data_IF_216247059971
#
_entry.id   IF_216247059971
#
_cell.length_a   1.000
_cell.length_b   1.000
_cell.length_c   1.000
_cell.angle_alpha   90.00
_cell.angle_beta   90.00
_cell.angle_gamma   90.00
#
_symmetry.space_group_name_H-M   'P 1'
#
loop_
_entity.id
_entity.type
_entity.pdbx_description
1 polymer ?
#
# COMPACT_ATOMS: atom_id res chain seq x y z
N UNK A 1 6.92 26.51 10.18
CA UNK A 1 6.24 25.43 10.43
C UNK A 1 6.55 24.49 8.64
N UNK A 2 6.48 22.55 9.74
CA UNK A 2 6.53 21.65 8.76
C UNK A 2 5.81 21.49 7.63
N UNK A 3 5.99 21.32 6.24
CA UNK A 3 5.06 20.87 5.39
C UNK A 3 5.16 19.53 5.46
N UNK A 4 3.88 19.34 4.75
CA UNK A 4 3.35 17.48 4.33
C UNK A 4 4.41 17.71 3.11
N UNK A 5 4.94 16.25 2.77
CA UNK A 5 5.66 15.96 1.65
C UNK A 5 4.87 14.65 1.27
N UNK A 6 5.16 14.48 -0.36
CA UNK A 6 4.89 13.65 -1.18
C UNK A 6 6.06 13.53 -1.92
N UNK A 7 6.12 12.62 -3.03
CA UNK A 7 6.91 12.23 -4.01
C UNK A 7 6.73 13.37 -5.18
N UNK A 8 8.19 13.60 -5.31
CA UNK A 8 8.44 14.50 -6.71
C UNK A 8 7.92 14.17 -7.87
N UNK A 9 8.24 12.40 -8.26
CA UNK A 9 8.45 11.92 -9.21
C UNK A 9 7.42 10.69 -8.82
N UNK A 10 6.78 9.71 -9.90
CA UNK A 10 6.77 7.90 -9.19
C UNK A 10 7.90 7.17 -9.24
N UNK A 11 8.03 6.19 -8.57
CA UNK A 11 9.19 5.22 -8.18
C UNK A 11 8.40 3.90 -8.64
N UNK A 12 9.03 3.07 -9.41
CA UNK A 12 8.93 1.81 -9.66
C UNK A 12 10.11 0.82 -9.47
N UNK A 13 9.41 -0.67 -8.48
CA UNK A 13 10.70 -1.53 -8.41
C UNK A 13 9.99 -2.53 -8.04
N UNK A 14 10.64 -4.19 -8.64
CA UNK A 14 9.89 -5.29 -8.67
C UNK A 14 10.74 -5.82 -7.16
N UNK A 15 10.11 -7.36 -6.94
CA UNK A 15 11.14 -7.89 -5.52
C UNK A 15 9.93 -8.47 -5.42
N UNK A 16 10.45 -10.14 -4.90
CA UNK A 16 9.42 -11.22 -4.11
C UNK A 16 9.50 -10.80 -2.71
N UNK A 17 8.25 -11.22 -2.64
CA UNK A 17 7.64 -11.50 -1.55
C UNK A 17 7.89 -12.35 -0.41
N UNK A 18 8.29 -11.49 0.94
CA UNK A 18 9.02 -12.26 1.71
C UNK A 18 8.16 -13.82 1.84
N UNK A 19 7.13 -13.68 2.34
CA UNK A 19 5.75 -14.93 3.39
C UNK A 19 5.26 -15.16 1.95
N UNK A 20 5.37 -15.00 0.96
CA UNK A 20 4.26 -15.09 0.24
C UNK A 20 5.12 -15.82 -1.21
N UNK A 21 6.60 -15.77 -1.32
CA UNK A 21 7.69 -16.14 -2.52
C UNK A 21 7.53 -15.15 -4.00
N UNK A 22 6.03 -14.63 -4.29
CA UNK A 22 5.57 -14.25 -4.93
C UNK A 22 6.27 -13.06 -5.83
N UNK A 23 6.83 -13.12 -7.15
CA UNK A 23 7.25 -11.76 -7.56
C UNK A 23 6.18 -10.83 -7.88
N UNK A 24 6.37 -9.51 -7.29
CA UNK A 24 5.24 -8.08 -7.40
C UNK A 24 6.06 -6.97 -7.72
N UNK A 25 5.34 -6.17 -8.66
CA UNK A 25 5.52 -5.05 -9.25
C UNK A 25 5.35 -3.74 -8.24
N UNK A 26 6.13 -3.35 -7.76
CA UNK A 26 5.36 -1.83 -6.65
C UNK A 26 5.57 -0.59 -7.65
N UNK A 27 4.58 0.01 -7.50
CA UNK A 27 4.58 1.47 -7.89
C UNK A 27 4.17 2.45 -6.75
N UNK A 28 5.31 3.28 -6.79
CA UNK A 28 4.86 4.52 -5.73
C UNK A 28 5.09 5.93 -6.11
N UNK A 29 3.82 6.27 -6.27
CA UNK A 29 2.95 7.38 -6.78
C UNK A 29 2.99 8.90 -5.89
N UNK A 30 3.28 9.76 -6.24
CA UNK A 30 2.59 11.27 -5.46
C UNK A 30 1.30 11.32 -5.22
N UNK A 31 0.83 12.01 -4.10
CA UNK A 31 -0.56 12.08 -3.52
C UNK A 31 -0.50 13.53 -3.04
N UNK A 32 -1.97 13.79 -3.47
CA UNK A 32 -2.53 15.07 -2.90
C UNK A 32 -2.04 15.48 -1.10
N UNK A 33 -2.54 16.54 -0.70
CA UNK A 33 -2.33 16.78 0.68
C UNK A 33 -3.65 16.08 1.44
N UNK A 34 -3.08 15.96 2.53
CA UNK A 34 -4.40 14.88 3.17
C UNK A 34 -4.53 14.10 3.16
N UNK A 35 -3.95 12.71 1.92
CA UNK A 35 -4.35 11.61 0.93
C UNK A 35 -3.52 11.04 2.36
N UNK A 36 -2.69 10.98 3.11
CA UNK A 36 -1.92 9.51 3.69
C UNK A 36 -1.40 9.07 3.34
N UNK A 37 -0.76 8.02 3.51
CA UNK A 37 -0.62 6.51 2.91
C UNK A 37 -1.63 5.54 2.11
N UNK A 38 -1.58 5.45 1.45
CA UNK A 38 -2.40 4.03 0.85
C UNK A 38 -2.20 3.19 -0.16
N UNK A 39 -2.31 1.90 -0.01
CA UNK A 39 -2.11 0.61 -0.62
C UNK A 39 -3.24 0.14 -1.69
N UNK A 40 -3.04 0.05 -3.24
CA UNK A 40 -4.01 -0.33 -4.00
C UNK A 40 -3.23 -1.70 -4.31
N UNK A 41 -4.32 -2.79 -4.31
CA UNK A 41 -3.95 -4.35 -5.38
C UNK A 41 -4.19 -3.59 -7.37
N UNK A 42 -3.45 -3.68 -8.04
CA UNK A 42 -3.40 -3.41 -9.27
C UNK A 42 -4.26 -4.67 -10.14
N UNK A 43 -3.93 -5.42 -9.42
CA UNK A 43 -4.06 -6.85 -10.45
C UNK A 43 -5.53 -7.10 -9.83
N UNK A 44 -6.26 -6.48 -9.37
CA UNK A 44 -7.82 -7.04 -9.02
C UNK A 44 -8.78 -6.12 -9.27
N UNK A 45 -9.25 -6.55 -10.04
CA UNK A 45 -10.48 -4.97 -11.23
C UNK A 45 -11.41 -4.81 -9.80
N UNK A 46 -11.59 -3.62 -9.52
CA UNK A 46 -12.25 -2.68 -8.67
C UNK A 46 -11.74 -2.73 -7.22
N UNK A 47 -10.73 -3.19 -6.73
CA UNK A 47 -10.10 -2.90 -5.60
C UNK A 47 -9.88 -1.83 -4.58
N UNK A 48 -10.46 -1.63 -3.87
CA UNK A 48 -10.77 -0.05 -2.91
C UNK A 48 -9.22 0.12 -2.71
N UNK A 49 -8.95 1.03 -2.51
CA UNK A 49 -7.95 1.87 -1.85
C UNK A 49 -7.92 1.27 -0.06
N UNK A 50 -6.68 0.97 0.20
CA UNK A 50 -6.66 0.67 1.54
C UNK A 50 -5.88 1.29 2.16
N UNK A 51 -6.23 2.25 2.94
CA UNK A 51 -5.60 3.03 4.26
C UNK A 51 -4.35 2.55 4.83
N UNK A 52 -3.31 3.14 5.29
CA UNK A 52 -2.06 2.35 6.35
C UNK A 52 -2.63 3.45 7.64
N UNK A 53 -3.68 2.54 8.03
CA UNK A 53 -4.50 3.51 9.35
C UNK A 53 -4.56 1.78 10.37
N UNK A 54 -4.21 2.17 11.70
CA UNK A 54 -4.63 1.28 12.38
C UNK A 54 -5.32 0.09 12.75
N UNK A 55 -6.81 0.56 12.40
CA UNK A 55 -7.48 0.57 12.34
C UNK A 55 -7.86 -0.79 11.14
N UNK A 56 -7.11 -0.51 10.26
CA UNK A 56 -7.34 -1.52 8.76
C UNK A 56 -6.60 -2.68 9.18
N UNK A 57 -5.70 -3.17 10.22
CA UNK A 57 -4.75 -3.93 10.73
C UNK A 57 -5.77 -5.09 11.12
N UNK A 58 -5.66 -6.34 10.22
CA UNK A 58 -6.15 -7.66 10.40
C UNK A 58 -5.51 -8.95 11.17
N UNK A 59 -4.33 -8.57 10.51
CA UNK A 59 -3.30 -9.84 10.92
C UNK A 59 -1.92 -9.38 11.25
N UNK A 60 -1.27 -10.06 12.52
CA UNK A 60 -0.26 -9.08 12.43
C UNK A 60 1.10 -10.70 12.85
N UNK A 61 0.83 -11.95 12.33
CA UNK A 61 1.34 -13.13 12.65
C UNK A 61 2.54 -12.69 11.25
N UNK A 62 3.98 -13.06 11.42
CA UNK A 62 4.97 -12.55 10.81
C UNK A 62 4.99 -11.74 9.93
N UNK A 63 3.91 -10.66 9.61
CA UNK A 63 4.10 -9.24 9.48
C UNK A 63 2.69 -8.07 9.63
N UNK A 64 2.83 -6.96 9.47
CA UNK A 64 1.70 -6.16 9.26
C UNK A 64 0.72 -6.02 8.60
N UNK A 65 -0.30 -6.64 8.16
CA UNK A 65 -1.36 -6.99 7.26
C UNK A 65 -2.55 -5.81 7.39
N UNK A 66 -2.94 -4.84 6.42
CA UNK A 66 -4.29 -4.31 6.30
C UNK A 66 -4.75 -5.11 5.31
N UNK A 67 -6.34 -4.43 5.49
CA UNK A 67 -7.69 -5.07 4.58
C UNK A 67 -8.20 -4.38 4.52
N UNK A 68 -9.53 -4.05 3.47
CA UNK A 68 -10.56 -3.99 3.10
C UNK A 68 -11.43 -4.55 2.10
N UNK A 69 -12.64 -4.03 2.58
CA UNK A 69 -13.28 -5.43 1.88
C UNK A 69 -12.98 -6.64 1.26
N UNK A 70 -12.29 -7.54 2.00
CA UNK A 70 -11.63 -9.05 1.95
C UNK A 70 -10.06 -8.78 1.15
N UNK A 71 -10.20 -7.64 1.04
CA UNK A 71 -8.54 -7.56 0.21
C UNK A 71 -7.77 -7.09 1.06
N UNK A 72 -6.43 -8.20 0.64
CA UNK A 72 -5.65 -7.80 1.96
C UNK A 72 -4.06 -7.14 0.77
N UNK A 73 -3.34 -6.61 1.68
CA UNK A 73 -2.41 -6.13 1.44
C UNK A 73 -0.90 -6.33 2.75
#
# INVERSE_FOLDING_TARGET
>A
MLKQKTLAQPIKTVGIGLHSGRKSTLTIKPAPIDFGIQFVRVDMPNAAPIPAHALAVCDTRLASVIQSQGVKV
#
